data_IF_108086918427
#
_entry.id   IF_108086918427
#
_cell.length_a   1.000
_cell.length_b   1.000
_cell.length_c   1.000
_cell.angle_alpha   90.00
_cell.angle_beta   90.00
_cell.angle_gamma   90.00
#
_symmetry.space_group_name_H-M   'P 1'
#
loop_
_entity.id
_entity.type
_entity.pdbx_description
1 polymer ?
#
# COMPACT_ATOMS: atom_id res chain seq x y z
N UNK A 1 9.81 9.66 -6.32
CA UNK A 1 9.56 8.65 -6.36
C UNK A 1 9.10 7.54 -7.44
N UNK A 2 9.38 6.29 -7.33
CA UNK A 2 9.21 4.85 -7.94
C UNK A 2 8.29 3.98 -7.39
N UNK A 3 7.59 3.34 -8.05
CA UNK A 3 7.33 2.03 -7.64
C UNK A 3 8.35 0.50 -8.24
N UNK A 4 8.36 -0.28 -7.39
CA UNK A 4 8.49 -1.64 -8.68
C UNK A 4 7.73 -2.64 -8.05
N UNK A 5 7.53 -3.45 -9.15
CA UNK A 5 6.17 -4.72 -9.45
C UNK A 5 7.39 -5.92 -9.09
N UNK A 6 6.90 -6.60 -8.63
CA UNK A 6 8.11 -8.02 -8.29
C UNK A 6 6.87 -9.25 -8.51
N UNK A 7 7.76 -10.25 -8.95
CA UNK A 7 6.94 -11.46 -8.27
C UNK A 7 7.47 -12.28 -7.98
N UNK A 8 7.70 -13.47 -7.66
CA UNK A 8 8.31 -14.69 -6.91
C UNK A 8 8.87 -15.49 -8.19
N UNK A 9 10.32 -16.10 -7.72
CA UNK A 9 10.04 -17.38 -8.69
C UNK A 9 9.85 -18.58 -7.70
N UNK A 10 10.27 -19.67 -8.27
CA UNK A 10 9.98 -21.17 -7.56
C UNK A 10 10.54 -20.93 -6.03
N UNK A 11 11.43 -20.28 -5.87
CA UNK A 11 12.16 -20.34 -4.50
C UNK A 11 11.72 -19.36 -3.84
N UNK A 12 10.91 -18.79 -4.21
CA UNK A 12 10.44 -17.69 -3.41
C UNK A 12 11.46 -16.30 -3.32
N UNK A 13 12.59 -16.21 -4.29
CA UNK A 13 12.85 -14.85 -4.46
C UNK A 13 12.53 -14.18 -5.27
N UNK A 14 12.45 -13.10 -4.57
CA UNK A 14 11.71 -11.94 -5.31
C UNK A 14 12.14 -11.05 -6.70
N UNK A 15 11.68 -11.08 -7.98
CA UNK A 15 11.79 -11.02 -9.22
C UNK A 15 11.33 -9.65 -9.45
N UNK A 16 11.85 -8.31 -10.17
CA UNK A 16 11.47 -7.54 -10.55
C UNK A 16 11.20 -7.59 -12.31
N UNK A 17 9.54 -6.53 -11.90
CA UNK A 17 9.55 -6.75 -13.38
C UNK A 17 8.59 -5.95 -14.19
N UNK A 18 8.71 -4.57 -13.23
CA UNK A 18 8.14 -3.38 -13.77
C UNK A 18 9.04 -2.46 -12.88
N UNK A 19 9.55 -0.96 -13.14
CA UNK A 19 9.70 0.19 -12.77
C UNK A 19 8.99 1.28 -12.87
N UNK A 20 8.17 1.85 -12.41
CA UNK A 20 7.09 3.06 -12.36
C UNK A 20 7.90 4.50 -11.58
N UNK A 21 8.26 4.98 -12.61
CA UNK A 21 8.95 6.15 -11.78
C UNK A 21 8.26 7.73 -12.15
N UNK A 22 7.99 8.38 -11.42
CA UNK A 22 7.96 9.65 -11.46
C UNK A 22 6.08 9.88 -10.93
N UNK A 23 5.80 9.06 -10.54
CA UNK A 23 4.24 8.39 -10.23
C UNK A 23 3.99 7.76 -8.96
N UNK A 24 2.74 8.02 -8.37
CA UNK A 24 2.40 6.82 -7.60
C UNK A 24 1.35 6.20 -7.68
N UNK A 25 1.36 4.92 -7.80
CA UNK A 25 0.60 3.40 -8.05
C UNK A 25 -0.54 3.82 -7.77
N UNK A 26 -1.51 2.76 -8.66
CA UNK A 26 -3.17 3.21 -8.37
C UNK A 26 -3.57 3.08 -7.08
N UNK A 27 -3.04 2.27 -6.31
CA UNK A 27 -3.42 1.79 -5.02
C UNK A 27 -3.12 2.92 -3.91
N UNK A 28 -2.29 3.89 -4.35
CA UNK A 28 -2.09 4.96 -3.34
C UNK A 28 -2.99 5.07 -2.61
N UNK A 29 -4.21 5.48 -2.52
CA UNK A 29 -5.01 5.64 -1.69
C UNK A 29 -5.18 4.65 -0.12
N UNK A 30 -5.01 3.19 -0.89
CA UNK A 30 -4.93 1.94 0.38
C UNK A 30 -3.70 2.43 0.89
N UNK A 31 -2.66 3.26 1.01
CA UNK A 31 -1.77 3.76 1.80
C UNK A 31 -1.96 5.19 2.98
N UNK A 32 -2.99 6.20 2.05
CA UNK A 32 -3.51 6.89 2.55
C UNK A 32 -4.43 6.35 4.06
N UNK A 33 -5.84 5.67 3.62
CA UNK A 33 -6.00 5.07 4.12
C UNK A 33 -5.73 4.26 5.73
N UNK A 34 -4.98 3.27 5.43
CA UNK A 34 -3.81 2.83 6.45
C UNK A 34 -3.13 3.48 7.25
N UNK A 35 -3.05 4.96 7.16
CA UNK A 35 -2.49 5.81 7.84
C UNK A 35 -0.99 6.27 7.32
N UNK A 36 -0.40 5.90 5.99
CA UNK A 36 0.49 6.52 5.52
C UNK A 36 0.05 6.91 4.42
N UNK A 37 0.02 8.72 4.40
CA UNK A 37 -0.24 9.42 3.36
C UNK A 37 1.17 9.72 2.34
N UNK A 38 1.06 8.63 2.06
CA UNK A 38 2.71 9.28 0.98
C UNK A 38 2.92 10.57 0.34
N UNK A 39 1.46 11.43 -0.79
CA UNK A 39 1.60 12.23 -1.06
C UNK A 39 1.92 13.32 -0.39
N UNK A 40 1.30 13.18 0.80
CA UNK A 40 1.74 14.17 1.58
C UNK A 40 3.07 14.03 2.41
N UNK A 41 3.75 13.23 2.56
CA UNK A 41 4.85 12.96 2.98
C UNK A 41 5.65 13.30 1.59
N UNK A 42 5.49 13.18 0.91
CA UNK A 42 6.19 14.07 -0.56
C UNK A 42 6.32 15.12 -0.80
N UNK A 43 5.26 15.95 -0.51
CA UNK A 43 4.87 16.97 -0.65
C UNK A 43 5.72 17.75 0.46
N UNK A 44 5.77 17.20 1.82
CA UNK A 44 6.48 17.78 2.90
C UNK A 44 8.44 17.38 2.67
N UNK A 45 8.66 16.28 2.17
CA UNK A 45 9.76 16.47 1.47
C UNK A 45 10.67 17.63 0.69
N UNK A 46 9.52 17.73 -0.09
CA UNK A 46 9.67 18.44 -1.69
C UNK A 46 9.51 19.72 -1.20
N UNK A 47 8.73 20.39 -0.56
CA UNK A 47 8.66 22.16 0.36
C UNK A 47 9.44 22.54 0.96
N UNK A 48 9.59 21.29 2.16
CA UNK A 48 10.56 21.87 3.67
C UNK A 48 10.91 21.39 3.81
N UNK A 49 12.18 20.19 3.23
CA UNK A 49 12.90 19.12 3.33
C UNK A 49 12.68 18.09 4.91
N UNK A 50 11.43 18.30 5.39
CA UNK A 50 10.67 17.29 6.25
C UNK A 50 10.21 16.41 5.42
N UNK A 51 11.11 14.91 6.80
CA UNK A 51 11.12 13.68 7.22
C UNK A 51 10.33 12.86 7.39
N UNK A 52 9.38 12.14 7.45
CA UNK A 52 8.24 11.10 8.45
C UNK A 52 8.92 10.35 9.37
N UNK A 53 8.66 10.71 10.58
CA UNK A 53 9.16 9.89 12.09
C UNK A 53 8.30 8.50 11.92
N UNK A 54 8.99 7.57 11.18
CA UNK A 54 8.41 6.25 11.35
C UNK A 54 8.50 5.22 12.05
N UNK A 55 8.22 4.60 12.90
CA UNK A 55 8.33 3.42 13.78
C UNK A 55 8.73 2.04 13.29
N UNK A 56 8.63 2.18 11.88
CA UNK A 56 9.44 0.99 10.90
C UNK A 56 9.41 1.65 9.56
N UNK A 57 10.75 1.28 9.26
CA UNK A 57 10.65 2.69 8.04
C UNK A 57 10.72 1.21 6.86
N UNK A 58 10.82 0.11 7.26
CA UNK A 58 10.73 -1.02 5.90
C UNK A 58 9.23 -1.65 6.49
N UNK A 59 8.44 -1.64 5.34
CA UNK A 59 6.85 -2.10 5.81
C UNK A 59 5.84 -1.41 7.19
N UNK A 60 5.85 0.22 6.79
CA UNK A 60 5.31 0.57 8.17
C UNK A 60 3.94 0.33 8.42
N UNK A 61 3.21 -0.35 7.59
CA UNK A 61 1.92 -0.17 7.82
C UNK A 61 1.69 -1.85 8.28
N UNK A 62 0.52 -2.42 9.14
CA UNK A 62 -0.09 -3.38 10.01
C UNK A 62 -0.23 -4.08 8.91
N UNK A 63 0.24 -5.59 9.22
CA UNK A 63 0.31 -6.92 8.79
C UNK A 63 -1.20 -7.25 8.67
N UNK A 64 -2.00 -7.66 7.89
CA UNK A 64 -3.33 -8.35 7.48
C UNK A 64 -4.59 -7.02 6.88
N UNK A 65 -3.91 -5.95 6.33
CA UNK A 65 -4.44 -5.24 6.17
C UNK A 65 -5.45 -5.35 4.47
N UNK A 66 -6.14 -5.34 4.07
CA UNK A 66 -6.62 -6.02 2.41
C UNK A 66 -7.40 -4.44 2.13
N UNK A 67 -7.37 -4.42 0.63
CA UNK A 67 -7.50 -3.27 -0.24
C UNK A 67 -8.74 -3.57 -1.08
N UNK A 68 -10.10 -3.54 -0.79
CA UNK A 68 -11.03 -4.07 -0.95
C UNK A 68 -11.62 -3.17 -2.44
N UNK A 69 -11.77 -3.81 -3.60
CA UNK A 69 -11.92 -3.27 -4.93
C UNK A 69 -13.33 -3.98 -5.81
N UNK A 70 -14.04 -3.14 -6.20
CA UNK A 70 -15.16 -3.20 -7.39
C UNK A 70 -15.03 -2.40 -8.16
N UNK A 71 -16.08 -2.73 -9.68
CA UNK A 71 -16.40 -2.21 -10.81
C UNK A 71 -17.36 -0.86 -10.29
N UNK A 72 -18.08 -1.59 -9.85
CA UNK A 72 -19.37 -0.31 -8.72
C UNK A 72 -19.12 -0.15 -7.70
N UNK A 73 -18.10 -0.50 -6.58
CA UNK A 73 -18.10 0.17 -5.59
C UNK A 73 -16.90 0.86 -5.00
N UNK A 74 -17.48 1.81 -3.87
CA UNK A 74 -16.20 2.59 -3.46
C UNK A 74 -15.39 1.77 -2.75
N UNK A 75 -13.70 1.46 -3.06
CA UNK A 75 -12.56 1.13 -2.28
C UNK A 75 -12.79 0.74 -0.84
N UNK A 76 -12.27 -0.18 -0.42
CA UNK A 76 -12.75 -0.41 0.97
C UNK A 76 -11.48 -1.07 2.25
N UNK A 77 -10.85 -0.32 2.75
CA UNK A 77 -9.79 -0.70 3.74
C UNK A 77 -10.87 -1.83 4.71
N UNK A 78 -9.96 -3.21 4.79
CA UNK A 78 -10.74 -3.96 5.76
C UNK A 78 -9.43 -4.87 6.49
N UNK A 79 -9.99 -5.10 7.69
CA UNK A 79 -8.54 -6.40 7.64
C UNK A 79 -9.10 -8.02 7.18
N UNK A 80 -7.72 -8.52 7.64
CA UNK A 80 -8.24 -10.57 7.33
C UNK A 80 -9.47 -10.58 7.86
N UNK A 81 -9.11 -10.42 9.01
CA UNK A 81 -10.64 -10.57 10.44
C UNK A 81 -11.95 -10.33 9.85
N UNK A 82 -12.00 -9.09 9.36
CA UNK A 82 -13.27 -8.96 8.90
C UNK A 82 -13.76 -9.37 7.73
N UNK A 83 -12.97 -9.80 6.56
CA UNK A 83 -13.03 -10.18 5.36
C UNK A 83 -13.38 -12.17 6.09
N UNK A 84 -13.03 -12.56 6.56
CA UNK A 84 -12.44 -13.80 6.75
C UNK A 84 -14.09 -14.31 8.00
N UNK A 85 -14.56 -13.31 8.19
CA UNK A 85 -16.03 -13.37 9.26
C UNK A 85 -17.41 -12.89 8.36
N UNK A 86 -16.91 -12.03 7.19
CA UNK A 86 -17.84 -12.02 6.33
C UNK A 86 -18.00 -13.70 5.65
N UNK A 87 -16.94 -13.86 5.16
CA UNK A 87 -16.98 -14.98 4.03
C UNK A 87 -18.34 -16.35 4.94
N UNK A 88 -17.70 -16.31 6.39
CA UNK A 88 -18.71 -17.45 7.07
C UNK A 88 -19.83 -17.38 7.10
N UNK A 89 -20.20 -16.15 6.93
CA UNK A 89 -21.57 -15.25 7.45
C UNK A 89 -22.85 -15.78 5.88
N UNK A 90 -21.93 -16.39 4.72
CA UNK A 90 -22.43 -16.53 3.27
C UNK A 90 -22.47 -18.08 3.36
#
# INVERSE_FOLDING_TARGET
IFGVDMTYDREGVPNPTEINISRFFATILFFTEAGLNMPEIFKDICLYGRFPRLERKLNPLKNGLLWIRGMDSYPRLATRDEVDREIIRL
#
